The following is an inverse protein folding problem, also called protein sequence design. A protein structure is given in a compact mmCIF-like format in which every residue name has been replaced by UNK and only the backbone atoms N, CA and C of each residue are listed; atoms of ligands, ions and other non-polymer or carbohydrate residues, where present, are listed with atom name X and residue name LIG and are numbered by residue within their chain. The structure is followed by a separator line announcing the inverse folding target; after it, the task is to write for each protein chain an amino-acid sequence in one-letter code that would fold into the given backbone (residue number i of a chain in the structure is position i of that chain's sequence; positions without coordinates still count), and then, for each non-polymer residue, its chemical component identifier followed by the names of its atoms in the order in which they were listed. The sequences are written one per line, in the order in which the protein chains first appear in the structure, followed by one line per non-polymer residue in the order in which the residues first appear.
data_IF_868963466053
#
_entry.id   IF_868963466053
#
_cell.length_a   1.000
_cell.length_b   1.000
_cell.length_c   1.000
_cell.angle_alpha   90.00
_cell.angle_beta   90.00
_cell.angle_gamma   90.00
#
_symmetry.space_group_name_H-M   'P 1'
#
loop_
_entity.id
_entity.type
_entity.pdbx_description
1 polymer ?
#
# COMPACT_ATOMS: atom_id res chain seq x y z
N UNK A 1 -17.74 -7.91 -21.05
CA UNK A 1 -16.65 -7.05 -20.93
C UNK A 1 -16.37 -5.71 -21.88
N UNK A 2 -16.60 -4.73 -21.41
CA UNK A 2 -16.39 -3.70 -22.79
C UNK A 2 -15.54 -3.55 -23.76
N UNK A 3 -15.22 -2.71 -24.75
CA UNK A 3 -14.28 -3.09 -25.92
C UNK A 3 -12.88 -2.59 -25.33
N UNK A 4 -13.43 -1.16 -24.57
CA UNK A 4 -11.92 -0.30 -24.04
C UNK A 4 -12.01 -1.09 -22.97
N UNK A 5 -12.03 -2.12 -22.22
CA UNK A 5 -11.60 -3.31 -21.69
C UNK A 5 -10.54 -3.90 -21.98
N UNK A 6 -11.30 -4.65 -23.23
CA UNK A 6 -10.02 -5.65 -23.86
C UNK A 6 -9.19 -4.83 -24.40
N UNK A 7 -8.97 -3.51 -24.30
CA UNK A 7 -7.84 -3.22 -25.26
C UNK A 7 -6.74 -2.66 -24.42
N UNK A 8 -7.51 -2.22 -23.16
CA UNK A 8 -6.44 -1.96 -22.03
C UNK A 8 -5.94 -3.22 -21.43
N UNK A 9 -6.38 -4.02 -21.72
CA UNK A 9 -5.49 -5.53 -21.03
C UNK A 9 -5.09 -5.91 -21.69
N UNK A 10 -4.99 -6.25 -23.30
CA UNK A 10 -3.71 -6.55 -24.23
C UNK A 10 -3.14 -5.46 -24.46
N UNK A 11 -2.98 -3.84 -24.43
CA UNK A 11 -2.18 -3.21 -23.93
C UNK A 11 -0.97 -3.59 -22.86
N UNK A 12 -1.73 -4.08 -21.72
CA UNK A 12 -1.22 -3.96 -20.58
C UNK A 12 -0.30 -5.16 -20.46
N UNK A 13 -0.76 -6.28 -21.34
CA UNK A 13 -0.29 -6.95 -21.36
C UNK A 13 0.79 -7.45 -22.07
N UNK A 14 0.63 -7.10 -23.66
CA UNK A 14 1.88 -6.53 -24.37
C UNK A 14 3.11 -6.12 -24.08
N UNK A 15 2.74 -4.56 -23.30
CA UNK A 15 3.95 -4.02 -22.97
C UNK A 15 4.56 -4.57 -21.91
N UNK A 16 3.84 -5.03 -20.80
CA UNK A 16 4.31 -6.36 -19.56
C UNK A 16 4.98 -7.12 -20.04
N UNK A 17 4.34 -7.95 -20.92
CA UNK A 17 5.51 -9.26 -21.67
C UNK A 17 6.63 -8.71 -22.48
N UNK A 18 6.67 -7.61 -22.88
CA UNK A 18 7.49 -7.23 -23.61
C UNK A 18 8.94 -6.93 -22.56
N UNK A 19 8.50 -6.37 -21.49
CA UNK A 19 9.68 -6.06 -20.40
C UNK A 19 10.05 -7.28 -19.79
N UNK A 20 8.89 -8.43 -19.64
CA UNK A 20 9.64 -9.85 -18.86
C UNK A 20 10.72 -10.15 -19.82
N UNK A 21 10.86 -10.38 -21.08
CA UNK A 21 12.12 -11.17 -22.06
C UNK A 21 13.15 -10.15 -21.14
N UNK A 22 13.11 -9.30 -20.78
CA UNK A 22 14.51 -8.39 -20.32
C UNK A 22 15.33 -9.02 -19.41
N UNK A 23 16.63 -9.00 -18.74
CA UNK A 23 17.22 -8.73 -17.62
C UNK A 23 16.54 -7.84 -16.81
N UNK A 24 16.35 -8.22 -15.08
CA UNK A 24 15.62 -7.31 -14.35
C UNK A 24 16.20 -6.10 -14.14
N UNK A 25 17.19 -6.07 -13.89
CA UNK A 25 18.02 -4.75 -14.35
C UNK A 25 17.21 -3.44 -15.16
N UNK A 26 17.56 -4.32 -16.48
CA UNK A 26 17.05 -3.99 -17.68
C UNK A 26 15.52 -3.29 -17.79
N UNK A 27 14.75 -4.06 -17.79
CA UNK A 27 13.45 -4.22 -17.39
C UNK A 27 12.77 -2.93 -16.24
N UNK A 28 14.18 -3.02 -15.54
CA UNK A 28 13.62 -1.84 -14.35
C UNK A 28 13.97 -0.60 -15.03
N UNK A 29 15.14 -0.50 -15.58
CA UNK A 29 15.03 0.89 -16.48
C UNK A 29 14.18 1.24 -17.54
N UNK A 30 13.71 0.06 -18.62
CA UNK A 30 12.80 0.55 -19.47
C UNK A 30 11.56 0.70 -18.72
N UNK A 31 11.19 0.22 -17.48
CA UNK A 31 9.99 0.42 -17.09
C UNK A 31 10.05 1.72 -16.43
N UNK A 32 11.27 2.32 -16.13
CA UNK A 32 11.17 3.75 -14.97
C UNK A 32 11.35 4.53 -16.79
N UNK A 33 11.76 4.36 -17.56
CA UNK A 33 11.59 5.95 -18.99
C UNK A 33 10.32 5.39 -19.49
N UNK A 34 9.61 4.25 -19.65
CA UNK A 34 8.35 4.17 -19.65
C UNK A 34 7.14 4.98 -18.61
N UNK A 35 7.47 4.70 -17.92
CA UNK A 35 6.83 5.64 -16.51
C UNK A 35 6.89 6.60 -16.52
N UNK A 36 8.13 7.73 -17.09
CA UNK A 36 8.67 8.62 -17.00
C UNK A 36 7.40 9.24 -18.70
N UNK A 37 7.37 8.74 -19.73
CA UNK A 37 7.19 9.13 -20.99
C UNK A 37 5.28 8.97 -19.75
N UNK A 38 4.52 8.14 -20.20
CA UNK A 38 3.25 8.11 -19.40
C UNK A 38 2.87 9.26 -18.74
N UNK A 39 4.23 9.79 -17.67
CA UNK A 39 3.77 10.95 -16.92
C UNK A 39 4.17 12.28 -17.69
N UNK A 40 4.85 12.46 -18.77
CA UNK A 40 4.71 13.00 -19.71
C UNK A 40 3.35 13.36 -20.15
N UNK A 41 2.39 12.25 -21.13
CA UNK A 41 1.13 12.59 -21.64
C UNK A 41 0.13 12.66 -20.55
N UNK A 42 0.23 12.84 -19.42
CA UNK A 42 0.15 13.88 -18.28
C UNK A 42 -1.29 12.65 -17.52
N UNK A 43 -1.35 11.90 -17.93
CA UNK A 43 -2.11 10.46 -16.90
C UNK A 43 -2.12 11.01 -15.41
N UNK A 44 -3.16 10.97 -15.17
CA UNK A 44 -3.60 11.85 -13.22
C UNK A 44 -2.66 12.99 -12.84
N UNK A 45 -2.17 13.82 -13.81
CA UNK A 45 -0.81 14.53 -13.07
C UNK A 45 -1.30 15.40 -12.20
N UNK A 46 -2.28 16.29 -12.91
CA UNK A 46 -3.49 17.03 -11.93
C UNK A 46 -3.36 16.78 -10.57
N UNK A 47 -3.61 15.79 -10.62
CA UNK A 47 -4.19 14.77 -9.51
C UNK A 47 -2.81 14.85 -8.19
N UNK A 48 -2.24 14.51 -8.87
CA UNK A 48 -0.60 14.32 -7.96
C UNK A 48 0.08 15.69 -7.74
N UNK A 49 -0.02 16.60 -8.71
CA UNK A 49 0.41 17.82 -7.86
C UNK A 49 -0.74 18.27 -7.12
N UNK A 50 -2.15 18.26 -7.49
CA UNK A 50 -2.73 18.50 -6.13
C UNK A 50 -2.48 18.06 -5.00
N UNK A 51 -1.91 16.56 -4.71
CA UNK A 51 -2.07 15.81 -3.57
C UNK A 51 -0.45 16.63 -3.29
N UNK A 52 0.51 16.49 -4.16
CA UNK A 52 1.76 17.04 -3.33
C UNK A 52 1.98 18.41 -2.95
N UNK A 53 0.81 19.38 -3.61
CA UNK A 53 0.98 20.47 -3.24
C UNK A 53 0.13 20.53 -0.96
N UNK A 54 -0.40 19.79 -1.35
CA UNK A 54 -1.48 19.46 -0.49
C UNK A 54 -0.34 19.18 0.62
N UNK A 55 0.42 18.29 0.41
CA UNK A 55 0.87 17.43 1.23
C UNK A 55 2.31 18.36 1.80
N UNK A 56 3.00 19.12 0.90
CA UNK A 56 4.12 19.66 0.53
C UNK A 56 4.27 21.18 0.88
N UNK A 57 3.38 21.94 1.39
CA UNK A 57 2.85 23.32 0.85
C UNK A 57 4.46 24.15 1.17
N UNK A 58 5.03 23.81 1.83
CA UNK A 58 6.87 24.19 2.66
C UNK A 58 7.52 24.15 1.27
N UNK A 59 7.53 22.87 0.23
CA UNK A 59 8.35 22.79 -0.79
C UNK A 59 8.12 24.12 -2.13
N UNK A 60 9.43 23.85 -2.65
CA UNK A 60 8.82 24.49 -4.03
C UNK A 60 8.24 23.52 -4.83
N UNK A 61 7.64 24.84 -5.96
CA UNK A 61 7.25 23.80 -7.06
C UNK A 61 8.02 22.60 -7.63
N UNK A 62 9.09 23.70 -7.82
CA UNK A 62 10.19 22.52 -8.78
C UNK A 62 10.76 21.38 -8.10
N UNK A 63 10.48 21.50 -6.75
CA UNK A 63 10.94 20.26 -5.94
C UNK A 63 9.65 19.30 -6.49
N UNK A 64 8.59 19.87 -5.98
CA UNK A 64 7.04 18.82 -6.26
C UNK A 64 7.53 18.15 -7.49
N UNK A 65 8.01 19.44 -8.71
CA UNK A 65 7.91 18.49 -10.42
C UNK A 65 8.54 17.41 -10.10
N UNK A 66 9.98 17.58 -9.50
CA UNK A 66 11.04 16.55 -9.60
C UNK A 66 10.28 15.23 -8.97
N UNK A 67 9.93 15.51 -7.47
CA UNK A 67 9.02 14.25 -7.02
C UNK A 67 8.30 13.53 -7.76
N UNK A 68 7.27 14.23 -8.04
CA UNK A 68 6.40 13.92 -9.60
C UNK A 68 6.77 13.04 -10.48
N UNK A 69 8.00 13.59 -11.30
CA UNK A 69 8.60 12.80 -12.07
C UNK A 69 9.28 11.65 -11.77
N UNK A 70 10.50 11.30 -10.95
CA UNK A 70 10.15 10.37 -10.22
C UNK A 70 9.47 9.38 -9.53
N UNK A 71 8.12 9.90 -9.15
CA UNK A 71 7.18 9.10 -8.78
C UNK A 71 6.61 8.21 -10.16
N UNK A 72 6.54 8.97 -11.35
CA UNK A 72 5.80 7.45 -12.61
C UNK A 72 7.21 6.97 -12.91
N UNK A 73 8.72 7.63 -13.07
CA UNK A 73 9.73 6.76 -13.06
C UNK A 73 8.99 5.02 -11.78
N UNK A 74 9.13 5.37 -10.51
CA UNK A 74 8.74 4.34 -10.14
C UNK A 74 7.75 3.24 -9.95
N UNK A 75 6.38 3.98 -10.24
CA UNK A 75 5.41 3.02 -10.94
C UNK A 75 5.86 2.42 -12.29
N UNK A 76 6.70 2.62 -13.05
CA UNK A 76 7.28 2.32 -14.36
C UNK A 76 7.79 0.94 -13.83
N UNK A 77 9.11 1.35 -13.01
CA UNK A 77 9.69 -0.16 -12.46
C UNK A 77 8.78 -1.02 -11.33
N UNK A 78 7.60 -0.48 -10.86
CA UNK A 78 7.03 -1.41 -10.23
C UNK A 78 6.44 -2.48 -11.59
N UNK A 79 5.61 -1.47 -12.13
CA UNK A 79 4.87 -2.16 -13.36
C UNK A 79 5.85 -3.36 -14.37
N UNK A 80 7.18 -3.01 -14.68
CA UNK A 80 7.92 -4.22 -15.09
C UNK A 80 8.20 -4.99 -14.00
N UNK A 81 8.60 -5.12 -12.96
CA UNK A 81 8.59 -6.15 -11.85
C UNK A 81 7.18 -6.61 -11.63
N UNK A 82 5.86 -6.51 -11.62
CA UNK A 82 5.23 -7.02 -11.58
C UNK A 82 4.87 -8.34 -12.32
N UNK A 83 4.77 -8.51 -13.95
CA UNK A 83 4.84 -10.25 -14.43
C UNK A 83 5.93 -11.13 -13.27
N UNK A 84 6.75 -10.41 -12.85
CA UNK A 84 7.85 -11.41 -12.29
C UNK A 84 7.79 -11.65 -11.03
N UNK A 85 6.76 -11.27 -10.74
CA UNK A 85 6.44 -11.19 -8.77
C UNK A 85 6.93 -12.52 -7.98
N UNK A 86 6.27 -13.50 -9.08
CA UNK A 86 6.53 -15.01 -8.30
C UNK A 86 8.34 -15.56 -8.36
N UNK A 87 8.77 -15.21 -9.35
CA UNK A 87 10.51 -15.13 -9.48
C UNK A 87 10.99 -14.22 -8.67
N UNK A 88 11.23 -13.48 -8.66
CA UNK A 88 11.28 -12.18 -7.73
C UNK A 88 11.29 -12.11 -6.13
N UNK A 89 10.02 -12.87 -5.79
CA UNK A 89 9.71 -13.44 -4.70
C UNK A 89 10.33 -14.60 -4.04
N UNK A 90 10.83 -15.63 -4.94
CA UNK A 90 11.43 -16.91 -4.60
C UNK A 90 13.14 -16.76 -5.17
N UNK A 91 13.68 -15.29 -5.75
CA UNK A 91 14.85 -15.19 -5.28
C UNK A 91 15.75 -15.17 -4.20
N UNK A 92 17.36 -15.20 -4.28
CA UNK A 92 17.99 -15.10 -2.75
C UNK A 92 17.44 -13.41 -2.72
N UNK A 93 17.63 -13.37 -1.49
CA UNK A 93 16.71 -12.28 -0.85
C UNK A 93 17.68 -11.25 -1.02
N UNK A 94 18.84 -11.39 -1.21
CA UNK A 94 19.82 -10.14 -0.69
C UNK A 94 19.94 -9.69 -2.35
N UNK A 95 19.70 -10.16 -3.91
CA UNK A 95 19.81 -9.93 -4.85
C UNK A 95 18.46 -9.13 -4.89
N UNK A 96 17.27 -9.09 -4.63
CA UNK A 96 16.14 -8.32 -4.68
C UNK A 96 15.78 -7.38 -3.38
N UNK A 97 16.34 -7.54 -2.29
CA UNK A 97 16.01 -7.61 -1.04
C UNK A 97 16.93 -6.57 -0.41
N UNK A 98 16.93 -5.33 -0.13
CA UNK A 98 18.29 -4.84 0.73
C UNK A 98 18.12 -4.94 2.40
N UNK A 99 18.04 -3.82 2.96
CA UNK A 99 17.85 -4.37 4.68
C UNK A 99 16.16 -4.61 5.18
N UNK A 100 16.01 -5.73 5.98
CA UNK A 100 14.78 -6.63 6.51
C UNK A 100 15.27 -5.30 7.93
N UNK A 101 14.07 -4.70 8.22
CA UNK A 101 14.45 -4.04 9.71
C UNK A 101 12.97 -4.49 10.33
N UNK A 102 13.15 -4.99 11.68
CA UNK A 102 11.88 -5.04 12.97
C UNK A 102 10.97 -5.86 12.50
N UNK A 103 11.75 -7.25 11.97
CA UNK A 103 11.12 -8.49 11.92
C UNK A 103 10.99 -9.20 13.25
N UNK A 104 11.84 -8.69 14.03
CA UNK A 104 11.77 -9.08 15.50
C UNK A 104 10.27 -8.97 15.66
N UNK A 105 9.66 -7.84 15.90
CA UNK A 105 8.77 -6.35 16.20
C UNK A 105 7.39 -7.76 15.54
N UNK A 106 7.43 -8.15 14.47
CA UNK A 106 6.35 -9.16 13.95
C UNK A 106 6.25 -10.60 14.07
N UNK A 107 7.06 -11.18 14.88
CA UNK A 107 7.90 -12.32 15.76
C UNK A 107 6.92 -12.17 16.82
N UNK A 108 7.29 -10.79 17.97
CA UNK A 108 6.86 -10.55 19.00
C UNK A 108 5.21 -10.57 18.87
N UNK A 109 4.66 -9.71 17.88
CA UNK A 109 3.43 -9.57 17.89
C UNK A 109 2.43 -11.17 18.02
N UNK A 110 3.23 -12.15 16.96
CA UNK A 110 2.68 -13.29 16.75
C UNK A 110 2.19 -14.08 18.31
N UNK A 111 3.54 -14.08 18.82
CA UNK A 111 4.08 -14.85 20.05
C UNK A 111 3.10 -14.64 21.43
N UNK A 112 2.30 -13.11 21.08
CA UNK A 112 1.07 -12.89 21.96
C UNK A 112 -0.09 -14.14 21.61
N UNK A 113 -0.39 -14.93 20.53
CA UNK A 113 -1.30 -15.56 20.59
C UNK A 113 -2.25 -15.23 19.87
N UNK A 114 -2.39 -13.74 19.31
CA UNK A 114 -3.67 -13.18 18.89
C UNK A 114 -4.09 -13.14 17.96
N UNK A 115 -3.09 -13.35 16.90
CA UNK A 115 -2.93 -13.35 15.46
C UNK A 115 -2.76 -11.76 15.17
N UNK A 116 -2.48 -11.59 13.82
CA UNK A 116 -1.60 -9.83 13.73
C UNK A 116 -2.59 -9.71 12.61
N UNK A 117 -2.15 -8.14 12.26
CA UNK A 117 -2.87 -7.51 11.44
C UNK A 117 -1.29 -6.64 10.39
N UNK A 118 -1.18 -7.55 9.30
CA UNK A 118 -0.04 -6.37 8.65
C UNK A 118 -0.83 -5.43 7.90
N UNK A 119 -0.16 -3.91 8.08
CA UNK A 119 -0.87 -3.14 7.55
C UNK A 119 0.52 -2.51 6.66
N UNK A 120 -0.13 -1.67 5.37
CA UNK A 120 0.70 -1.12 4.34
C UNK A 120 0.61 0.24 3.98
N UNK A 121 1.10 0.71 2.95
CA UNK A 121 0.43 1.90 1.90
C UNK A 121 1.06 1.07 0.85
N UNK A 122 0.17 2.04 -0.41
CA UNK A 122 0.62 1.63 -1.72
C UNK A 122 2.27 2.50 -1.99
N UNK A 123 2.98 2.10 -1.04
CA UNK A 123 4.36 2.15 -0.94
C UNK A 123 5.37 1.59 -2.11
N UNK A 124 6.28 1.99 -3.14
CA UNK A 124 6.53 1.25 -4.33
C UNK A 124 6.37 0.05 -4.18
N UNK A 125 6.98 -1.03 -4.63
CA UNK A 125 6.46 -2.28 -4.79
C UNK A 125 6.05 -3.32 -3.44
N UNK A 126 4.90 -2.53 -2.94
CA UNK A 126 4.52 -3.19 -1.78
C UNK A 126 4.10 -4.87 -2.34
N UNK A 127 3.47 -4.96 -2.96
CA UNK A 127 3.05 -6.44 -3.54
C UNK A 127 3.82 -7.32 -3.89
N UNK A 128 5.46 -7.23 -4.16
CA UNK A 128 6.46 -7.73 -4.38
C UNK A 128 7.27 -8.18 -2.73
N UNK A 129 6.77 -7.14 -2.15
CA UNK A 129 7.44 -7.04 -0.38
C UNK A 129 6.65 -8.03 0.49
N UNK A 130 4.89 -7.95 -0.21
CA UNK A 130 4.41 -8.57 0.71
C UNK A 130 4.59 -10.49 0.37
N UNK A 131 4.56 -10.61 -0.76
CA UNK A 131 4.85 -11.96 -1.43
C UNK A 131 5.87 -12.71 -0.39
N UNK A 132 7.20 -11.79 -0.71
CA UNK A 132 8.30 -12.31 0.21
C UNK A 132 8.29 -12.26 1.69
N UNK A 133 7.43 -11.66 2.19
CA UNK A 133 7.12 -11.35 3.63
C UNK A 133 6.48 -12.71 4.03
N UNK A 134 5.51 -12.97 2.61
CA UNK A 134 4.27 -13.95 3.64
C UNK A 134 5.45 -15.15 3.24
N UNK A 135 6.25 -15.58 2.95
CA UNK A 135 7.00 -16.36 2.87
C UNK A 135 7.72 -16.48 4.48
N UNK A 136 7.88 -15.44 5.40
CA UNK A 136 8.33 -15.94 6.67
C UNK A 136 6.99 -15.53 7.26
N UNK A 137 5.76 -14.86 7.50
CA UNK A 137 5.12 -15.07 7.89
C UNK A 137 3.61 -15.25 7.25
N UNK A 138 3.52 -16.42 7.26
CA UNK A 138 1.88 -16.56 6.84
C UNK A 138 0.58 -15.97 6.79
N UNK A 139 0.42 -15.20 5.21
CA UNK A 139 -0.62 -14.27 6.02
C UNK A 139 -1.47 -14.61 4.60
N UNK A 140 -3.07 -13.63 4.80
CA UNK A 140 -4.04 -13.79 3.73
C UNK A 140 -4.29 -11.86 3.55
N UNK A 141 -4.27 -11.73 2.39
CA UNK A 141 -4.23 -10.58 1.64
C UNK A 141 -5.61 -10.03 1.42
N UNK A 142 -5.83 -8.96 2.09
CA UNK A 142 -8.04 -8.23 1.91
C UNK A 142 -7.66 -7.25 0.53
N UNK A 143 -7.89 -7.89 -0.83
CA UNK A 143 -7.82 -6.87 -1.87
C UNK A 143 -9.30 -6.61 -1.98
N UNK A 144 -9.38 -5.39 -3.41
CA UNK A 144 -10.79 -5.29 -3.37
C UNK A 144 -10.52 -5.96 -5.20
N UNK A 145 -11.39 -6.62 -5.79
CA UNK A 145 -10.92 -6.94 -7.63
C UNK A 145 -11.40 -5.45 -8.46
N UNK A 146 -10.59 -5.28 -8.80
CA UNK A 146 -10.33 -4.62 -10.25
C UNK A 146 -11.56 -4.25 -10.85
N UNK A 147 -12.07 -3.16 -11.81
CA UNK A 147 -13.10 -2.69 -11.64
C UNK A 147 -13.42 -3.35 -13.56
N UNK A 148 -11.97 -3.50 -13.92
CA UNK A 148 -11.63 -4.32 -15.18
C UNK A 148 -11.47 -5.61 -15.07
N UNK A 149 -12.63 -6.55 -15.84
CA UNK A 149 -12.60 -8.18 -14.97
C UNK A 149 -11.16 -8.69 -16.09
N UNK A 150 -11.04 -8.63 -17.08
CA UNK A 150 -9.19 -9.16 -17.76
C UNK A 150 -8.03 -9.08 -17.37
N UNK A 151 -8.10 -7.34 -16.28
CA UNK A 151 -6.73 -7.06 -15.96
C UNK A 151 -7.33 -7.74 -14.36
N UNK A 152 -8.32 -7.93 -13.58
CA UNK A 152 -8.25 -8.78 -12.39
C UNK A 152 -8.03 -10.03 -12.75
N UNK A 153 -8.42 -10.44 -13.86
CA UNK A 153 -7.78 -12.03 -13.98
C UNK A 153 -6.75 -12.38 -13.87
N UNK A 154 -5.86 -11.59 -14.87
CA UNK A 154 -4.59 -11.29 -14.86
C UNK A 154 -3.66 -11.01 -13.87
N UNK A 155 -4.24 -10.22 -12.91
CA UNK A 155 -3.33 -9.28 -11.81
C UNK A 155 -3.72 -10.98 -10.68
N UNK A 156 -4.62 -11.38 -10.43
CA UNK A 156 -4.90 -12.49 -9.60
C UNK A 156 -3.98 -13.80 -10.09
N UNK A 157 -3.99 -13.99 -11.17
CA UNK A 157 -3.20 -15.25 -11.99
C UNK A 157 -1.60 -14.95 -11.22
N UNK A 158 -1.07 -13.80 -11.61
CA UNK A 158 0.66 -13.54 -11.02
C UNK A 158 0.78 -12.95 -9.33
N UNK A 159 -0.94 -12.88 -8.37
CA UNK A 159 -0.78 -12.99 -6.89
C UNK A 159 -0.74 -14.26 -6.75
N UNK A 160 -1.76 -14.98 -7.36
CA UNK A 160 -1.56 -16.81 -7.15
C UNK A 160 -0.14 -16.97 -7.16
N UNK A 161 0.75 -17.18 -8.47
CA UNK A 161 1.61 -17.88 -8.80
C UNK A 161 2.92 -17.27 -7.79
N UNK A 162 2.90 -15.76 -7.10
CA UNK A 162 3.33 -15.36 -6.22
C UNK A 162 3.25 -15.86 -4.81
N UNK A 163 2.50 -16.83 -4.67
CA UNK A 163 1.83 -17.15 -3.63
C UNK A 163 1.12 -16.84 -2.11
N UNK A 164 0.59 -15.07 -3.27
CA UNK A 164 -0.25 -14.14 -1.74
C UNK A 164 -1.36 -15.21 -1.94
N UNK A 165 -2.20 -15.76 -0.94
CA UNK A 165 -3.19 -15.97 -0.14
C UNK A 165 -4.38 -14.60 -0.48
N UNK A 166 -5.02 -14.89 -1.50
CA UNK A 166 -5.79 -13.25 -1.77
C UNK A 166 -7.36 -13.09 -1.09
N UNK A 167 -7.54 -13.02 -0.02
CA UNK A 167 -9.05 -13.31 0.71
C UNK A 167 -10.22 -12.37 -0.20
N UNK A 168 -11.10 -12.87 -0.97
CA UNK A 168 -12.04 -12.04 -1.85
C UNK A 168 -12.94 -11.24 -0.62
N UNK A 169 -13.68 -10.15 -1.26
CA UNK A 169 -14.08 -8.73 -0.74
C UNK A 169 -15.22 -9.16 -0.20
N UNK A 170 -15.60 -10.80 -0.95
CA UNK A 170 -17.50 -10.89 -0.33
C UNK A 170 -17.40 -12.06 0.74
N UNK A 171 -15.52 -12.57 1.31
CA UNK A 171 -15.59 -13.35 2.90
C UNK A 171 -15.78 -12.72 3.93
N UNK A 172 -15.68 -11.01 3.83
CA UNK A 172 -16.44 -9.57 4.46
C UNK A 172 -15.43 -9.40 5.95
N UNK A 173 -16.43 -9.34 6.71
CA UNK A 173 -15.77 -8.68 8.07
C UNK A 173 -15.18 -10.02 8.85
N UNK A 174 -16.65 -11.00 8.88
CA UNK A 174 -16.59 -12.62 9.65
C UNK A 174 -15.60 -13.23 9.24
N UNK A 175 -14.65 -13.17 7.89
CA UNK A 175 -13.50 -14.37 7.52
C UNK A 175 -12.04 -13.57 7.94
N UNK A 176 -12.50 -12.45 8.03
CA UNK A 176 -11.14 -11.14 8.76
C UNK A 176 -11.20 -11.84 10.25
N UNK A 177 -12.02 -11.82 10.96
CA UNK A 177 -12.18 -11.90 12.14
C UNK A 177 -12.17 -13.34 12.40
N UNK A 178 -12.84 -13.81 12.05
CA UNK A 178 -12.38 -15.70 12.18
C UNK A 178 -10.92 -16.11 11.76
N UNK A 179 -10.36 -15.75 11.02
CA UNK A 179 -8.82 -15.75 10.89
C UNK A 179 -7.66 -15.23 11.81
N UNK A 180 -8.05 -13.98 12.11
CA UNK A 180 -7.88 -12.97 13.02
C UNK A 180 -7.56 -14.13 14.71
N UNK A 181 -8.93 -14.30 15.06
CA UNK A 181 -8.98 -15.40 15.99
C UNK A 181 -8.45 -16.73 16.23
N UNK A 182 -8.62 -17.21 14.73
CA UNK A 182 -7.92 -18.33 14.42
C UNK A 182 -6.16 -18.44 14.93
N UNK A 183 -5.55 -16.68 15.37
CA UNK A 183 -3.92 -16.49 15.79
C UNK A 183 -3.54 -16.98 14.44
N UNK A 184 -4.14 -16.40 12.83
CA UNK A 184 -3.76 -16.38 11.54
C UNK A 184 -3.54 -14.64 11.46
N UNK A 185 -2.41 -14.32 10.58
CA UNK A 185 -2.21 -12.92 9.79
C UNK A 185 -2.92 -12.39 8.40
N UNK A 186 -3.36 -11.21 8.64
CA UNK A 186 -4.03 -11.01 6.95
C UNK A 186 -3.14 -9.39 7.69
N UNK A 187 -3.10 -9.30 5.75
CA UNK A 187 -2.30 -7.84 5.33
C UNK A 187 -3.38 -6.93 4.68
N UNK A 188 -3.38 -5.93 5.07
CA UNK A 188 -4.65 -4.90 4.43
C UNK A 188 -3.43 -3.59 3.78
N UNK A 189 -4.28 -2.82 3.23
CA UNK A 189 -3.90 -1.62 2.53
C UNK A 189 -4.99 -0.71 3.43
N UNK A 190 -4.43 0.59 4.00
CA UNK A 190 -5.79 1.28 4.03
C UNK A 190 -5.14 3.32 4.23
N UNK A 191 -4.61 3.21 3.31
CA UNK A 191 -3.74 4.57 2.41
C UNK A 191 -4.79 5.32 1.53
N UNK A 192 -5.94 5.02 1.31
CA UNK A 192 -7.07 5.71 0.12
C UNK A 192 -7.86 6.17 1.13
N UNK A 193 -8.56 7.49 -0.38
CA UNK A 193 -10.23 7.57 0.15
C UNK A 193 -11.22 6.61 0.85
N UNK A 194 -11.89 6.82 2.14
CA UNK A 194 -12.88 5.59 2.31
C UNK A 194 -13.98 6.43 1.91
N UNK A 195 -14.26 7.41 1.18
CA UNK A 195 -15.47 8.27 1.08
C UNK A 195 -15.94 8.74 2.41
N UNK A 196 -17.56 8.42 2.92
CA UNK A 196 -17.95 8.83 3.78
C UNK A 196 -18.03 7.81 5.17
N UNK A 197 -17.51 6.48 4.48
CA UNK A 197 -17.47 5.53 5.60
C UNK A 197 -16.26 5.49 6.23
N UNK A 198 -15.39 6.39 6.05
CA UNK A 198 -14.21 6.51 7.00
C UNK A 198 -14.06 7.36 7.80
N UNK A 199 -13.53 6.86 9.02
CA UNK A 199 -12.70 7.70 9.88
C UNK A 199 -11.74 8.86 9.69
N UNK A 200 -11.87 10.24 10.09
CA UNK A 200 -10.74 11.38 9.51
C UNK A 200 -9.97 11.55 10.73
N UNK A 201 -9.05 11.16 10.29
CA UNK A 201 -7.47 11.37 10.89
C UNK A 201 -6.35 12.53 10.12
N UNK A 202 -5.57 13.23 10.70
CA UNK A 202 -4.90 13.95 10.49
C UNK A 202 -3.52 13.18 9.60
N UNK A 203 -3.51 14.19 8.20
CA UNK A 203 -2.37 13.07 7.26
C UNK A 203 -1.68 14.57 6.17
N UNK A 204 -0.56 14.40 6.93
CA UNK A 204 -0.04 15.62 6.38
C UNK A 204 -0.75 17.28 6.80
N UNK A 205 -1.05 17.04 8.07
CA UNK A 205 -1.95 18.42 8.93
C UNK A 205 -2.97 18.36 8.44
N UNK A 206 -3.83 17.71 7.64
CA UNK A 206 -5.23 17.50 6.75
C UNK A 206 -5.92 16.67 7.63
N UNK A 207 -7.28 16.93 7.43
CA UNK A 207 -7.99 15.84 7.46
C UNK A 207 -8.28 15.07 6.30
N UNK A 208 -8.08 13.63 6.68
CA UNK A 208 -8.27 12.79 5.04
C UNK A 208 -9.00 11.70 5.78
N UNK A 209 -10.15 10.87 4.94
CA UNK A 209 -11.01 10.03 5.30
C UNK A 209 -10.27 8.99 5.28
N UNK A 210 -10.27 7.81 6.10
CA UNK A 210 -9.38 6.24 6.33
C UNK A 210 -10.38 5.65 6.47
N UNK A 211 -9.94 4.31 6.19
CA UNK A 211 -10.56 2.78 6.06
C UNK A 211 -10.49 2.55 7.65
N UNK A 212 -11.56 2.45 8.53
CA UNK A 212 -11.45 2.38 9.67
C UNK A 212 -11.38 0.86 10.19
N UNK A 213 -11.28 0.04 8.63
CA UNK A 213 -11.48 -1.83 9.26
C UNK A 213 -10.19 -2.62 9.77
N UNK A 214 -9.13 -1.19 9.43
CA UNK A 214 -7.81 -1.76 9.91
C UNK A 214 -7.64 -2.03 12.08
N UNK A 215 -8.36 -0.93 11.93
CA UNK A 215 -7.98 -0.44 13.79
C UNK A 215 -9.12 -1.23 13.97
N UNK A 216 -10.71 -1.19 13.66
CA UNK A 216 -11.98 -2.19 14.24
C UNK A 216 -11.73 -3.27 14.17
N UNK A 217 -10.51 -3.96 13.24
CA UNK A 217 -10.76 -5.58 13.25
C UNK A 217 -9.45 -5.58 14.42
N UNK A 218 -8.30 -4.87 14.55
CA UNK A 218 -7.42 -5.08 16.23
C UNK A 218 -8.12 -4.71 17.32
N UNK A 219 -8.86 -3.99 16.71
CA UNK A 219 -9.94 -3.74 18.39
C UNK A 219 -11.09 -4.53 18.88
N UNK A 220 -11.76 -5.29 17.77
CA UNK A 220 -12.60 -6.46 17.95
C UNK A 220 -11.60 -8.02 18.05
N UNK A 221 -10.54 -8.12 18.00
CA UNK A 221 -9.88 -9.35 18.17
C UNK A 221 -8.82 -9.62 19.21
N UNK A 222 -8.51 -8.03 19.48
CA UNK A 222 -7.08 -7.72 20.26
C UNK A 222 -5.83 -8.01 19.76
N UNK A 223 -5.83 -8.42 18.18
CA UNK A 223 -4.86 -9.06 17.24
C UNK A 223 -4.05 -7.14 17.56
N UNK A 224 -2.41 -7.10 17.45
CA UNK A 224 -1.82 -6.12 17.22
C UNK A 224 -1.66 -5.62 15.72
N UNK A 225 -1.38 -4.85 14.85
CA UNK A 225 -1.07 -3.79 13.83
C UNK A 225 0.53 -3.46 13.95
N UNK A 226 1.45 -4.41 13.10
CA UNK A 226 2.69 -3.98 12.66
C UNK A 226 2.40 -3.28 11.69
N UNK A 227 2.62 -2.00 10.93
CA UNK A 227 3.27 -1.57 10.07
C UNK A 227 4.29 -1.68 9.22
N UNK A 228 4.53 -1.87 7.96
CA UNK A 228 5.62 -2.38 7.01
C UNK A 228 5.27 -1.47 5.92
N UNK A 229 6.71 -0.73 6.19
CA UNK A 229 7.03 0.04 4.59
C UNK A 229 7.74 -1.02 3.85
N UNK A 230 7.43 -0.32 2.19
CA UNK A 230 8.47 -1.01 1.25
C UNK A 230 9.35 0.36 0.48
N UNK A 231 10.62 0.27 0.68
CA UNK A 231 11.38 1.29 -0.01
C UNK A 231 11.94 0.73 -1.08
N UNK A 232 11.88 1.67 -1.83
CA UNK A 232 13.48 1.20 -3.57
C UNK A 232 14.32 2.04 -2.99
N UNK A 233 15.69 1.29 -2.55
CA UNK A 233 16.93 2.10 -2.10
C UNK A 233 17.89 2.50 -3.59
N UNK A 234 18.77 3.39 -3.56
CA UNK A 234 19.50 4.03 -4.68
C UNK A 234 19.94 2.72 -5.33
N UNK A 235 20.40 1.60 -4.78
CA UNK A 235 21.09 0.42 -5.61
C UNK A 235 20.03 -0.35 -6.32
N UNK A 236 18.83 0.11 -6.63
CA UNK A 236 17.39 -0.33 -7.13
C UNK A 236 16.72 -1.68 -6.14
N UNK A 237 16.94 -2.42 -5.08
CA UNK A 237 16.85 -3.38 -4.06
C UNK A 237 16.05 -2.74 -3.34
N UNK A 238 14.60 -3.30 -2.73
CA UNK A 238 13.86 -3.22 -1.96
C UNK A 238 14.25 -3.00 -0.35
N UNK A 239 13.62 -2.25 0.33
CA UNK A 239 14.00 -2.56 1.98
C UNK A 239 12.76 -2.28 2.23
N UNK A 240 12.70 -2.86 3.85
CA UNK A 240 11.75 -3.40 4.47
C UNK A 240 11.87 -2.87 6.20
N UNK A 241 10.54 -2.22 6.11
CA UNK A 241 11.01 -2.06 7.75
C UNK A 241 9.51 -2.36 8.37
N UNK A 242 9.28 -2.83 9.35
CA UNK A 242 8.55 -3.57 10.67
C UNK A 242 8.20 -2.18 11.85
N UNK A 243 7.08 -2.12 12.16
CA UNK A 243 6.95 -0.59 12.91
C UNK A 243 6.98 -2.02 14.15
N UNK A 244 7.38 -1.38 15.75
CA UNK A 244 6.85 -1.69 16.83
C UNK A 244 5.39 -1.98 16.73
N UNK A 245 4.86 -3.11 17.07
CA UNK A 245 3.74 -3.29 17.27
C UNK A 245 2.34 -2.20 17.57
N UNK A 246 1.36 -1.84 17.22
CA UNK A 246 0.45 -0.80 18.14
C UNK A 246 -0.71 -1.98 18.41
N UNK A 247 -0.73 -1.58 19.11
CA UNK A 247 -1.58 -2.91 20.39
C UNK A 247 -2.41 -1.65 20.78
N UNK A 248 -3.88 -2.59 20.36
CA UNK A 248 -5.11 -2.17 20.36
C UNK A 248 -5.94 -1.83 21.38
N UNK A 249 -6.17 -0.55 22.47
CA UNK A 249 -6.70 0.15 23.62
C UNK A 249 -7.93 0.43 23.32
N UNK A 250 -9.04 -0.31 24.27
CA UNK A 250 -10.72 0.27 24.14
C UNK A 250 -11.03 -0.89 23.34
N UNK A 251 -12.33 -0.23 22.72
CA UNK A 251 -13.55 -1.25 22.19
C UNK A 251 -13.46 -0.73 20.89
N UNK A 252 -13.75 -1.93 19.85
CA UNK A 252 -14.35 -2.12 18.28
C UNK A 252 -15.45 -0.42 18.40
N UNK A 253 -16.29 -1.07 19.31
CA UNK A 253 -17.79 0.08 19.29
C UNK A 253 -17.15 0.91 19.77
N UNK A 254 -16.17 1.52 20.21
CA UNK A 254 -15.59 3.22 20.43
C UNK A 254 -15.20 3.74 19.78
N UNK A 255 -16.14 4.83 18.49
CA UNK A 255 -15.88 5.57 17.61
C UNK A 255 -13.87 6.36 17.58
N UNK A 256 -13.95 6.51 19.36
CA UNK A 256 -12.44 7.66 19.56
C UNK A 256 -11.47 6.68 19.32
N UNK A 257 -11.60 5.21 20.22
CA UNK A 257 -10.66 4.59 20.22
C UNK A 257 -10.54 3.60 18.45
N UNK A 258 -11.49 4.05 17.80
CA UNK A 258 -11.33 3.26 16.32
C UNK A 258 -10.46 4.72 16.05
N UNK A 259 -10.59 5.72 15.96
CA UNK A 259 -9.87 7.31 15.55
C UNK A 259 -8.60 7.05 15.54
N UNK A 260 -7.89 6.80 17.29
CA UNK A 260 -6.96 7.13 17.65
C UNK A 260 -6.06 5.88 17.36
N UNK A 261 -6.59 4.63 17.26
CA UNK A 261 -5.59 3.87 16.43
C UNK A 261 -5.55 3.87 15.44
N UNK A 262 -6.70 4.58 14.46
CA UNK A 262 -6.52 4.84 13.09
C UNK A 262 -5.15 5.93 12.96
N UNK A 263 -5.52 6.70 13.74
CA UNK A 263 -4.40 8.12 13.75
C UNK A 263 -2.75 7.47 13.68
N UNK A 264 -2.95 6.57 15.01
CA UNK A 264 -1.44 6.14 15.16
C UNK A 264 -0.58 5.47 14.01
N UNK A 265 -1.74 4.72 13.17
CA UNK A 265 -0.48 3.66 11.72
C UNK A 265 -0.95 5.06 10.77
N UNK A 266 -1.57 6.21 10.71
CA UNK A 266 -1.62 7.10 9.61
C UNK A 266 -0.28 7.85 9.84
N UNK A 267 -0.12 7.77 11.09
CA UNK A 267 1.01 8.86 11.24
C UNK A 267 2.63 7.70 10.66
N UNK A 268 2.47 6.70 10.59
CA UNK A 268 3.46 5.89 10.26
C UNK A 268 3.52 5.48 8.84
N UNK A 269 2.28 5.78 8.22
CA UNK A 269 2.55 6.09 6.73
C UNK A 269 3.03 7.28 6.25
N UNK A 270 2.79 8.63 7.24
CA UNK A 270 3.21 9.86 6.72
C UNK A 270 4.79 9.91 6.92
N UNK A 271 5.04 8.83 7.72
CA UNK A 271 6.54 8.84 8.39
C UNK A 271 7.36 8.52 6.98
N UNK A 272 6.63 7.37 6.23
CA UNK A 272 7.01 6.99 5.45
C UNK A 272 7.22 7.39 4.12
N UNK A 273 6.24 7.91 3.96
CA UNK A 273 5.98 8.92 2.78
C UNK A 273 7.10 10.17 2.68
N UNK A 274 6.80 10.96 4.05
CA UNK A 274 8.01 12.00 4.16
C UNK A 274 9.51 11.59 3.52
N UNK A 275 10.21 10.40 3.86
CA UNK A 275 11.31 9.88 3.59
C UNK A 275 11.66 9.49 2.86
N UNK A 276 10.38 9.03 1.57
CA UNK A 276 10.33 8.39 0.04
C UNK A 276 9.33 9.18 -0.54
N UNK A 277 9.35 10.38 -0.91
CA UNK A 277 8.22 11.03 -1.20
C UNK A 277 7.70 10.56 -2.89
N UNK A 278 8.76 10.44 -3.45
CA UNK A 278 8.05 9.83 -4.97
C UNK A 278 7.87 8.01 -4.78
N UNK A 279 7.97 7.24 -3.77
CA UNK A 279 7.49 5.88 -3.99
C UNK A 279 6.05 5.73 -2.85
N UNK A 280 5.29 6.76 -2.64
CA UNK A 280 3.73 6.68 -2.61
C UNK A 280 2.97 7.42 -3.79
N UNK A 281 1.83 6.40 -4.23
CA UNK A 281 0.88 6.38 -5.48
C UNK A 281 0.04 7.91 -4.85
N UNK A 282 0.63 8.64 -5.66
CA UNK A 282 0.20 10.20 -5.54
C UNK A 282 -0.64 10.20 -6.40
N UNK A 283 -1.44 8.88 -7.33
CA UNK A 283 -2.42 9.49 -8.13
C UNK A 283 -3.82 9.12 -7.63
N UNK A 284 -4.11 9.04 -6.56
CA UNK A 284 -5.16 8.43 -5.72
C UNK A 284 -5.86 9.73 -5.23
N UNK A 285 -6.69 10.79 -5.58
CA UNK A 285 -7.72 11.58 -4.57
C UNK A 285 -7.54 11.65 -3.29
N UNK A 286 -6.85 11.32 -2.22
CA UNK A 286 -6.23 10.96 -0.87
C UNK A 286 -7.70 11.93 -0.28
N UNK A 287 -7.32 13.26 -0.38
CA UNK A 287 -8.32 14.20 0.49
C UNK A 287 -9.34 14.58 -0.68
N UNK A 288 -10.02 13.89 -1.70
CA UNK A 288 -11.21 14.09 -2.23
C UNK A 288 -12.63 13.86 -1.08
N UNK A 289 -12.91 13.63 -0.08
CA UNK A 289 -13.39 13.33 0.80
C UNK A 289 -13.32 14.65 2.03
N UNK A 290 -14.42 15.43 2.25
CA UNK A 290 -13.85 16.56 3.29
C UNK A 290 -14.90 15.76 4.39
N UNK A 291 -14.55 16.23 5.90
CA UNK A 291 -15.34 15.94 7.15
C UNK A 291 -16.47 16.80 7.02
N UNK A 292 -17.47 16.79 7.34
CA UNK A 292 -18.90 17.27 7.77
C UNK A 292 -18.90 18.50 8.22
N UNK A 293 -19.22 20.23 7.74
CA UNK A 293 -19.19 21.07 8.45
C UNK A 293 -19.40 20.91 9.83
N UNK A 294 -18.76 21.60 10.68
CA UNK A 294 -18.81 21.52 12.20
C UNK A 294 -18.26 20.35 12.94
N UNK A 295 -17.32 19.66 11.88
CA UNK A 295 -16.62 18.45 12.73
C UNK A 295 -15.35 18.74 13.17
N UNK A 296 -15.12 19.22 14.61
CA UNK A 296 -13.66 18.91 15.01
C UNK A 296 -12.98 17.89 14.73
N UNK A 297 -12.03 18.29 13.61
CA UNK A 297 -11.59 16.34 13.03
C UNK A 297 -9.93 16.60 13.69
N UNK A 298 -9.19 17.49 13.76
CA UNK A 298 -7.90 17.72 14.22
C UNK A 298 -8.02 17.89 15.77
N UNK A 299 -6.92 16.80 16.51
CA UNK A 299 -6.60 17.80 18.46
C UNK A 299 -6.19 19.38 17.73
N UNK A 300 -6.77 20.09 18.94
CA UNK A 300 -6.34 21.41 19.28
C UNK A 300 -4.71 21.25 19.59
N UNK A 301 -3.94 21.60 19.22
CA UNK A 301 -2.41 21.91 19.35
C UNK A 301 -2.54 22.60 20.91
N UNK A 302 -2.35 21.35 22.00
CA UNK A 302 -1.71 21.88 23.09
C UNK A 302 -0.66 22.37 23.47
#
# INVERSE_FOLDING_TARGET
MRFSHRVETLLLKSVVSSLSRLSWPAARERGAALGAFVGRLGLRRDVARANLALAFPEQSQAWREHVLAEHYEELGRVAAEYPRMAELARAPREQVFGRWQGTEHARAALAMGRGMIFLTGHLSNFELAGAAVSREFPMAFVAKPLSNPGAEEWVSAIRHAAGLDVLPTHVGVRGVVKRVRAGGTVAMLADQDARRDGVFVPFFGRPASTPAGPAWFSLATGAPIVFCTCARAADGRLELRMSPALIPQGEASDPDAVRALTARHVALLEAAVRERPAQWFWLHKRWKTRPPAGSDTLPKEG
#
